data_IF_847474543554
#
_entry.id   IF_847474543554
#
_cell.length_a   1.000
_cell.length_b   1.000
_cell.length_c   1.000
_cell.angle_alpha   90.00
_cell.angle_beta   90.00
_cell.angle_gamma   90.00
#
_symmetry.space_group_name_H-M   'P 1'
#
loop_
_entity.id
_entity.type
_entity.pdbx_description
1 polymer ?
#
# COMPACT_ATOMS: atom_id res chain seq x y z
N UNK A 1 15.85 -14.65 -7.63
CA UNK A 1 16.77 -13.62 -8.01
C UNK A 1 16.46 -13.07 -9.44
N UNK A 2 16.22 -13.59 -10.75
CA UNK A 2 16.12 -13.12 -11.73
C UNK A 2 15.50 -12.14 -11.94
N UNK A 3 14.20 -11.51 -10.83
CA UNK A 3 13.59 -10.27 -11.66
C UNK A 3 14.10 -9.11 -10.56
N UNK A 4 15.27 -9.28 -9.45
CA UNK A 4 15.42 -8.09 -8.71
C UNK A 4 15.37 -7.13 -9.70
N UNK A 5 16.53 -6.66 -10.40
CA UNK A 5 16.81 -5.51 -11.36
C UNK A 5 15.84 -4.93 -11.67
N UNK A 6 15.10 -5.53 -12.64
CA UNK A 6 13.52 -5.24 -13.06
C UNK A 6 12.59 -4.81 -11.88
N UNK A 7 12.15 -5.23 -10.88
CA UNK A 7 11.85 -4.74 -9.67
C UNK A 7 11.95 -3.13 -9.20
N UNK A 8 13.44 -3.06 -8.89
CA UNK A 8 14.07 -1.79 -8.84
C UNK A 8 13.64 -0.92 -9.82
N UNK A 9 13.62 -1.10 -11.30
CA UNK A 9 13.30 -0.22 -12.55
C UNK A 9 11.81 0.34 -12.39
N UNK A 10 11.26 -1.28 -12.07
CA UNK A 10 9.64 -1.05 -11.90
C UNK A 10 9.32 0.11 -10.80
N UNK A 11 9.83 -0.11 -9.62
CA UNK A 11 9.74 0.87 -8.17
C UNK A 11 10.32 2.70 -8.54
N UNK A 12 11.31 3.00 -9.37
CA UNK A 12 12.05 3.78 -9.96
C UNK A 12 10.52 4.53 -11.10
N UNK A 13 10.28 3.99 -11.94
CA UNK A 13 9.08 4.06 -12.76
C UNK A 13 7.82 4.72 -11.86
N UNK A 14 7.28 3.60 -10.37
CA UNK A 14 6.46 4.16 -10.12
C UNK A 14 6.61 5.67 -9.70
N UNK A 15 7.92 5.72 -8.58
CA UNK A 15 8.56 6.98 -7.83
C UNK A 15 8.12 8.08 -8.99
N UNK A 16 8.78 8.07 -10.13
CA UNK A 16 8.55 8.95 -11.34
C UNK A 16 7.19 9.57 -11.52
N UNK A 17 6.32 8.51 -11.44
CA UNK A 17 4.69 8.66 -12.40
C UNK A 17 4.02 9.58 -10.87
N UNK A 18 4.43 9.14 -9.75
CA UNK A 18 4.00 9.61 -8.37
C UNK A 18 4.82 10.94 -8.57
N UNK A 19 5.70 11.05 -8.96
CA UNK A 19 6.58 12.74 -8.76
C UNK A 19 5.54 13.70 -10.06
N UNK A 20 5.47 12.84 -11.15
CA UNK A 20 5.20 13.49 -12.13
C UNK A 20 3.20 14.38 -11.82
N UNK A 21 2.56 13.14 -10.81
CA UNK A 21 1.09 13.43 -10.96
C UNK A 21 0.98 14.74 -9.33
N UNK A 22 2.30 14.09 -8.48
CA UNK A 22 2.01 15.40 -7.56
C UNK A 22 2.41 17.20 -8.19
N UNK A 23 3.60 16.88 -9.34
CA UNK A 23 4.17 17.92 -9.52
C UNK A 23 3.15 18.92 -10.34
N UNK A 24 2.14 18.34 -10.94
CA UNK A 24 0.69 18.37 -11.55
C UNK A 24 -0.39 19.46 -10.86
N UNK A 25 -0.10 18.17 -9.69
CA UNK A 25 -1.15 19.16 -8.69
C UNK A 25 -0.75 20.31 -8.11
N UNK A 26 0.54 20.48 -7.83
CA UNK A 26 1.34 21.49 -7.09
C UNK A 26 1.60 22.74 -7.91
N UNK A 27 1.67 22.33 -9.27
CA UNK A 27 1.29 23.90 -10.25
C UNK A 27 0.23 24.22 -10.10
N UNK A 28 -1.34 23.23 -10.70
CA UNK A 28 -2.64 23.86 -10.56
C UNK A 28 -2.97 24.72 -9.07
N UNK A 29 -2.32 24.59 -7.78
CA UNK A 29 -3.04 25.08 -6.99
C UNK A 29 -2.30 26.74 -6.79
N UNK A 30 -0.39 26.62 -6.92
CA UNK A 30 0.20 27.64 -7.18
C UNK A 30 -0.69 28.88 -8.15
N UNK A 31 -1.68 28.71 -8.92
CA UNK A 31 -2.26 29.35 -9.93
C UNK A 31 -3.70 29.91 -9.22
N UNK A 32 -3.98 29.23 -8.23
CA UNK A 32 -5.11 29.60 -7.31
C UNK A 32 -4.39 30.84 -5.95
N UNK A 33 -5.63 31.80 -5.87
CA UNK A 33 -5.58 32.91 -5.00
C UNK A 33 -5.84 31.94 -3.55
N UNK A 34 -4.78 32.34 -2.90
CA UNK A 34 -4.57 31.31 -0.73
C UNK A 34 -5.87 33.01 -0.60
N UNK A 35 -6.46 31.72 0.17
CA UNK A 35 -7.46 33.30 0.82
C UNK A 35 -6.91 33.16 2.31
N UNK A 36 -5.68 32.29 2.90
CA UNK A 36 -5.11 32.89 4.19
C UNK A 36 -4.46 33.40 4.37
N UNK A 37 -3.81 34.06 3.40
CA UNK A 37 -2.88 34.50 3.80
C UNK A 37 -2.75 36.11 3.46
N UNK A 38 -1.80 37.28 4.15
CA UNK A 38 -3.08 39.08 3.83
C UNK A 38 -1.01 39.37 3.80
N UNK A 39 -0.84 40.57 2.69
CA UNK A 39 -1.76 40.56 1.63
C UNK A 39 -1.89 38.91 0.49
N UNK A 40 -2.67 39.32 -0.14
CA UNK A 40 -3.34 38.43 -0.99
C UNK A 40 -2.02 37.75 -2.46
N UNK A 41 -1.87 36.22 -2.07
CA UNK A 41 -0.94 35.53 -2.71
C UNK A 41 -1.73 34.54 -3.08
N UNK A 42 -0.82 33.57 -4.11
CA UNK A 42 -1.28 32.03 -4.88
C UNK A 42 -0.85 31.57 -3.87
N UNK A 43 -1.15 29.83 -3.60
CA UNK A 43 -0.11 29.05 -2.73
C UNK A 43 0.77 28.78 -3.39
N UNK A 44 1.73 28.63 -2.16
CA UNK A 44 3.27 28.22 -2.37
C UNK A 44 3.30 27.48 -1.76
N UNK A 45 5.12 26.56 -1.76
CA UNK A 45 5.08 25.46 -1.35
C UNK A 45 5.34 25.45 0.35
N UNK A 46 6.13 26.95 0.72
CA UNK A 46 6.05 27.17 2.10
C UNK A 46 4.88 27.30 3.09
N UNK A 47 4.00 27.62 2.46
CA UNK A 47 2.66 27.93 3.04
C UNK A 47 1.90 26.28 3.53
N UNK A 48 1.99 25.46 2.52
CA UNK A 48 2.16 23.84 2.58
C UNK A 48 2.76 23.17 3.58
N UNK A 49 4.53 23.41 3.71
CA UNK A 49 5.07 23.10 4.69
C UNK A 49 4.73 23.75 5.54
N UNK A 50 4.23 24.67 6.32
CA UNK A 50 3.80 25.39 7.45
C UNK A 50 2.67 24.40 8.20
N UNK A 51 1.71 24.50 6.92
CA UNK A 51 0.30 24.05 7.15
C UNK A 51 0.43 22.57 7.64
N UNK A 52 1.50 21.94 7.36
CA UNK A 52 1.55 20.79 7.32
C UNK A 52 2.82 20.27 8.84
N UNK A 53 3.12 21.20 9.38
CA UNK A 53 4.16 21.35 10.59
C UNK A 53 2.92 21.61 11.75
N UNK A 54 1.84 22.72 11.52
CA UNK A 54 0.63 22.79 12.29
C UNK A 54 -0.40 21.17 12.64
N UNK A 55 -0.25 20.80 11.27
CA UNK A 55 -1.19 19.58 11.46
C UNK A 55 -0.21 18.45 12.22
N UNK A 56 1.03 18.53 12.09
CA UNK A 56 1.82 17.28 12.79
C UNK A 56 2.14 17.95 14.58
N UNK A 57 1.84 19.51 14.72
CA UNK A 57 1.88 19.41 15.92
C UNK A 57 1.12 19.30 16.81
N UNK A 58 -0.48 19.47 15.94
CA UNK A 58 -2.14 19.42 16.46
C UNK A 58 -2.30 18.00 17.03
N UNK A 59 -1.43 17.09 15.78
CA UNK A 59 -1.92 15.47 16.17
C UNK A 59 -0.91 14.72 17.52
N UNK A 60 0.38 15.68 17.56
CA UNK A 60 1.65 15.53 18.89
C UNK A 60 0.87 15.75 19.88
N UNK A 61 0.01 16.76 20.02
CA UNK A 61 -0.38 17.46 21.19
C UNK A 61 -1.69 16.86 21.51
N UNK A 62 -2.89 15.76 20.47
CA UNK A 62 -4.17 15.66 21.00
C UNK A 62 -3.73 14.26 21.49
N UNK A 63 -3.98 14.10 22.73
CA UNK A 63 -4.11 13.06 23.63
C UNK A 63 -4.89 11.76 23.54
N UNK A 64 -4.98 10.87 23.62
CA UNK A 64 -5.42 9.49 23.49
C UNK A 64 -6.90 9.77 24.24
N UNK A 65 -6.26 10.50 25.19
CA UNK A 65 -7.51 10.54 26.31
C UNK A 65 -8.57 11.96 25.59
N UNK A 66 -7.90 12.72 25.12
CA UNK A 66 -9.14 13.62 24.45
C UNK A 66 -10.19 13.14 23.18
N UNK A 67 -9.43 12.18 22.38
CA UNK A 67 -10.19 11.69 21.35
C UNK A 67 -10.91 10.34 21.75
N UNK A 68 -10.68 9.74 22.70
CA UNK A 68 -11.60 9.39 23.70
C UNK A 68 -13.02 9.87 24.00
N UNK A 69 -12.62 10.94 24.90
CA UNK A 69 -13.57 11.47 25.51
C UNK A 69 -14.21 12.34 24.08
N UNK A 70 -13.81 12.96 22.88
CA UNK A 70 -14.27 13.02 21.74
C UNK A 70 -15.54 11.77 21.56
N UNK A 71 -14.91 10.72 21.05
CA UNK A 71 -15.81 9.65 20.96
C UNK A 71 -16.67 9.47 21.84
N UNK A 72 -16.43 9.66 22.90
CA UNK A 72 -17.58 8.69 24.14
C UNK A 72 -19.12 10.21 23.66
N UNK A 73 -18.60 11.58 23.50
CA UNK A 73 -19.58 12.53 23.57
C UNK A 73 -20.10 12.44 22.27
N UNK A 74 -19.28 11.96 20.97
CA UNK A 74 -20.14 11.73 19.96
C UNK A 74 -21.51 10.39 20.09
N UNK A 75 -21.03 9.50 20.62
CA UNK A 75 -21.91 8.37 21.13
C UNK A 75 -23.39 8.72 21.26
N UNK A 76 -22.70 9.54 22.57
CA UNK A 76 -23.73 10.43 23.12
C UNK A 76 -24.77 10.87 22.36
N UNK A 77 -24.50 11.88 21.26
CA UNK A 77 -25.03 12.84 20.77
C UNK A 77 -25.27 11.89 19.81
N UNK A 78 -24.73 10.87 19.14
CA UNK A 78 -25.57 10.09 18.28
C UNK A 78 -26.81 8.89 18.78
N UNK A 79 -26.43 9.17 19.72
CA UNK A 79 -27.69 8.16 20.77
C UNK A 79 -29.35 9.07 20.75
N UNK A 80 -28.76 10.21 21.34
CA UNK A 80 -29.70 11.48 21.36
C UNK A 80 -30.27 11.56 20.13
N UNK A 81 -29.63 11.70 18.94
CA UNK A 81 -30.46 11.71 17.87
C UNK A 81 -31.35 10.77 17.25
N UNK A 82 -30.72 8.92 17.47
CA UNK A 82 -31.21 8.06 17.14
C UNK A 82 -32.75 8.16 17.94
N UNK A 83 -32.39 8.34 19.69
CA UNK A 83 -33.98 8.56 20.20
C UNK A 83 -34.82 9.55 19.59
N UNK A 84 -34.18 10.96 19.19
CA UNK A 84 -35.15 11.73 18.75
C UNK A 84 -35.63 11.23 17.18
N UNK A 85 -35.72 10.24 16.45
CA UNK A 85 -35.83 9.73 15.29
C UNK A 85 -36.99 9.14 15.63
N UNK A 86 -36.50 8.07 16.41
CA UNK A 86 -37.91 7.05 17.27
C UNK A 86 -38.82 7.46 17.97
N UNK A 87 -38.69 9.03 18.41
CA UNK A 87 -40.06 9.52 19.18
C UNK A 87 -41.04 10.11 17.78
N UNK A 88 -40.25 10.75 16.92
CA UNK A 88 -40.79 11.62 15.57
C UNK A 88 -41.55 10.19 15.01
N UNK A 89 -40.40 9.16 14.77
CA UNK A 89 -41.61 7.86 13.92
C UNK A 89 -42.54 7.37 14.69
N UNK A 90 -42.61 7.43 16.16
CA UNK A 90 -43.98 6.85 16.78
C UNK A 90 -44.92 8.17 16.82
N UNK A 91 -44.92 9.41 17.24
CA UNK A 91 -45.80 10.09 16.74
C UNK A 91 -45.88 9.87 15.55
N UNK A 92 -45.34 9.93 14.67
CA UNK A 92 -45.79 9.98 13.12
C UNK A 92 -47.07 8.91 12.92
N UNK A 93 -46.66 7.71 13.35
CA UNK A 93 -47.41 6.37 13.67
C UNK A 93 -48.83 6.46 14.29
N UNK A 94 -48.55 7.53 15.41
CA UNK A 94 -49.55 7.59 15.89
C UNK A 94 -50.98 8.88 15.47
N UNK A 95 -49.71 9.83 14.78
CA UNK A 95 -50.75 11.03 14.03
C UNK A 95 -51.67 10.47 12.72
N UNK A 96 -51.15 8.88 12.11
CA UNK A 96 -51.57 8.46 10.76
C UNK A 96 -52.31 7.38 11.25
N UNK A 97 -52.28 6.98 12.11
CA UNK A 97 -52.92 5.67 13.13
C UNK A 97 -52.30 4.25 11.78
N UNK A 98 -51.41 4.49 11.97
CA UNK A 98 -50.77 3.47 10.73
C UNK A 98 -49.51 2.25 11.38
N UNK A 99 -49.55 2.36 12.62
CA UNK A 99 -49.19 1.17 13.20
C UNK A 99 -49.85 0.45 14.31
N UNK A 100 -49.56 -0.66 14.33
CA UNK A 100 -49.62 -1.87 15.30
C UNK A 100 -49.88 -1.64 16.46
N UNK A 101 -50.67 -1.86 17.18
CA UNK A 101 -50.62 -2.20 18.80
C UNK A 101 -48.94 -2.65 19.02
N UNK A 102 -48.76 -3.90 19.04
CA UNK A 102 -47.81 -4.35 19.26
C UNK A 102 -46.39 -3.32 18.47
N UNK A 103 -45.95 -2.76 17.59
CA UNK A 103 -45.44 -2.06 17.12
C UNK A 103 -44.91 -0.53 17.49
N UNK A 104 -46.17 0.03 17.86
CA UNK A 104 -46.17 1.31 18.92
C UNK A 104 -45.55 0.60 20.47
N UNK A 105 -45.77 -0.58 20.68
CA UNK A 105 -45.56 -0.98 22.00
C UNK A 105 -44.12 -1.23 22.48
N UNK A 106 -43.64 -1.93 21.13
CA UNK A 106 -42.06 -2.19 20.92
C UNK A 106 -41.60 -1.01 21.12
N UNK A 107 -42.17 -0.28 19.95
CA UNK A 107 -40.84 1.28 19.69
C UNK A 107 -41.05 2.10 21.10
N UNK A 108 -42.10 1.71 21.97
CA UNK A 108 -41.77 2.62 23.46
C UNK A 108 -40.87 1.79 24.26
N UNK A 109 -41.01 0.91 24.71
CA UNK A 109 -40.14 0.12 24.66
C UNK A 109 -38.26 0.22 24.60
N UNK A 110 -37.90 0.09 23.07
CA UNK A 110 -36.74 0.58 22.72
C UNK A 110 -36.61 2.24 22.93
N UNK A 111 -37.26 3.13 23.17
CA UNK A 111 -37.39 4.19 23.51
C UNK A 111 -36.49 4.43 25.14
N UNK A 112 -37.70 3.32 25.88
CA UNK A 112 -37.38 3.65 27.13
C UNK A 112 -36.15 2.56 27.86
N UNK A 113 -35.65 1.56 26.83
CA UNK A 113 -34.46 0.99 27.17
C UNK A 113 -33.36 2.20 26.68
N UNK A 114 -33.34 2.65 25.50
CA UNK A 114 -32.40 3.52 24.89
C UNK A 114 -32.10 4.90 26.30
N UNK A 115 -33.58 5.28 26.44
CA UNK A 115 -33.04 6.40 27.31
C UNK A 115 -32.25 6.43 28.90
N UNK A 116 -32.81 5.26 28.96
CA UNK A 116 -31.99 5.56 30.44
C UNK A 116 -30.90 4.68 30.15
N UNK A 117 -30.03 3.74 29.53
CA UNK A 117 -28.72 3.71 28.46
C UNK A 117 -28.14 5.17 28.30
N UNK A 118 -28.84 5.81 28.54
CA UNK A 118 -28.68 7.64 27.58
C UNK A 118 -27.87 8.24 29.13
N UNK A 119 -29.02 8.04 29.79
CA UNK A 119 -28.65 8.49 31.47
C UNK A 119 -27.56 8.02 31.99
N UNK A 120 -26.98 6.82 32.25
CA UNK A 120 -26.46 6.13 32.68
C UNK A 120 -24.97 6.72 31.57
N UNK A 121 -25.01 6.30 30.48
CA UNK A 121 -23.92 7.07 30.10
C UNK A 121 -23.75 8.65 30.12
N UNK A 122 -24.85 9.48 30.39
CA UNK A 122 -24.54 11.03 31.34
C UNK A 122 -24.25 11.30 32.19
N UNK A 123 -24.23 10.33 32.95
CA UNK A 123 -22.98 9.86 34.91
C UNK A 123 -22.25 10.36 34.49
N UNK A 124 -21.25 9.46 33.83
CA UNK A 124 -20.37 9.07 33.35
C UNK A 124 -18.97 10.13 32.64
N UNK A 125 -20.26 10.85 31.57
CA UNK A 125 -19.16 11.79 31.21
C UNK A 125 -19.02 13.14 31.94
N UNK A 126 -17.81 13.53 32.13
CA UNK A 126 -16.87 14.65 32.90
C UNK A 126 -17.72 15.94 32.22
N UNK A 127 -18.81 16.86 33.61
CA UNK A 127 -19.53 17.78 33.51
C UNK A 127 -18.78 18.81 32.94
N UNK A 128 -18.17 19.04 32.25
CA UNK A 128 -17.31 20.26 31.11
C UNK A 128 -17.85 20.05 29.88
N UNK A 129 -18.38 20.21 29.06
CA UNK A 129 -18.63 19.71 27.80
C UNK A 129 -18.56 21.62 27.27
N UNK A 130 -17.91 22.24 27.93
CA UNK A 130 -18.09 23.61 27.31
C UNK A 130 -17.90 23.64 26.24
N UNK A 131 -17.32 22.79 24.92
CA UNK A 131 -17.18 22.85 23.94
C UNK A 131 -18.61 22.68 23.38
N UNK A 132 -19.75 22.44 23.68
CA UNK A 132 -21.34 21.92 23.30
C UNK A 132 -22.14 23.30 24.09
N UNK A 133 -21.79 24.27 24.36
CA UNK A 133 -22.47 25.39 24.88
C UNK A 133 -22.07 26.49 24.44
N UNK A 134 -23.07 27.32 23.82
CA UNK A 134 -22.80 28.57 23.25
C UNK A 134 -23.73 28.94 22.37
N UNK A 135 -23.89 29.91 21.29
CA UNK A 135 -24.33 29.96 20.32
C UNK A 135 -24.54 29.29 18.94
N UNK A 136 -22.98 28.84 19.07
CA UNK A 136 -22.60 27.48 17.92
C UNK A 136 -23.03 26.25 18.08
N UNK A 137 -23.28 25.98 19.03
CA UNK A 137 -23.43 24.87 19.92
C UNK A 137 -24.34 23.87 18.71
N UNK A 138 -25.35 24.34 18.09
CA UNK A 138 -26.03 23.06 17.32
C UNK A 138 -24.76 22.72 16.28
N UNK A 139 -24.06 23.53 15.05
CA UNK A 139 -23.38 23.15 14.56
C UNK A 139 -21.85 22.38 14.43
N UNK A 140 -21.33 22.59 16.37
CA UNK A 140 -20.46 22.27 16.16
C UNK A 140 -20.98 20.37 17.12
N UNK A 141 -22.38 19.97 17.11
CA UNK A 141 -22.78 18.62 17.82
C UNK A 141 -22.83 18.17 16.35
N UNK A 142 -23.55 18.73 15.05
CA UNK A 142 -23.35 18.16 14.00
C UNK A 142 -21.77 17.71 13.29
N UNK A 143 -20.99 18.88 13.61
CA UNK A 143 -19.54 18.40 13.20
C UNK A 143 -19.00 17.12 13.85
N UNK A 144 -19.29 17.09 14.83
CA UNK A 144 -18.75 16.21 15.88
C UNK A 144 -19.65 14.76 15.49
N UNK A 145 -20.91 14.71 15.06
CA UNK A 145 -21.83 13.33 14.77
C UNK A 145 -21.42 13.25 13.13
N UNK A 146 -21.28 14.06 12.23
CA UNK A 146 -20.44 13.92 11.14
C UNK A 146 -18.76 13.58 10.46
N UNK A 147 -18.17 13.39 11.93
CA UNK A 147 -17.11 12.77 12.32
C UNK A 147 -17.08 11.18 13.00
N UNK A 148 -17.74 11.30 13.51
CA UNK A 148 -18.25 9.92 14.69
C UNK A 148 -19.04 8.95 13.25
N UNK A 149 -19.48 9.51 12.27
CA UNK A 149 -20.74 8.53 11.16
C UNK A 149 -19.44 8.39 10.26
N UNK A 150 -18.09 9.17 9.89
CA UNK A 150 -17.41 9.14 8.91
C UNK A 150 -16.38 7.91 9.45
N UNK A 151 -16.31 8.01 10.27
CA UNK A 151 -14.91 7.22 11.28
C UNK A 151 -15.41 5.85 11.57
N UNK A 152 -16.58 5.94 11.20
CA UNK A 152 -17.75 4.36 11.25
C UNK A 152 -17.82 4.12 9.91
N UNK A 153 -17.76 5.06 8.72
CA UNK A 153 -17.72 4.34 7.21
C UNK A 153 -15.80 4.25 6.86
N UNK A 154 -14.91 4.40 7.50
CA UNK A 154 -13.67 4.26 7.32
C UNK A 154 -13.49 2.95 7.98
N UNK A 155 -14.20 2.40 9.11
CA UNK A 155 -13.92 1.20 9.26
C UNK A 155 -14.42 0.12 8.63
N UNK A 156 -15.92 0.55 8.28
CA UNK A 156 -16.38 -0.61 6.80
C UNK A 156 -15.56 -0.37 5.81
N UNK A 157 -14.79 0.72 5.51
CA UNK A 157 -14.08 0.45 4.25
C UNK A 157 -13.10 -0.31 4.09
N UNK A 158 -12.19 -0.11 5.16
CA UNK A 158 -10.85 -1.45 6.06
C UNK A 158 -11.34 -2.51 5.98
N UNK A 159 -12.27 -2.69 6.11
CA UNK A 159 -12.67 -4.45 6.61
C UNK A 159 -13.12 -4.54 5.46
N UNK A 160 -13.93 -3.74 4.52
CA UNK A 160 -14.38 -4.28 3.14
C UNK A 160 -13.12 -4.81 1.82
N UNK A 161 -11.91 -3.82 2.34
CA UNK A 161 -10.67 -3.82 2.04
C UNK A 161 -10.14 -5.12 2.28
N UNK A 162 -10.01 -5.49 3.37
CA UNK A 162 -9.81 -6.40 3.75
C UNK A 162 -10.26 -7.96 3.77
N UNK A 163 -11.39 -8.08 3.12
CA UNK A 163 -12.34 -9.39 2.58
C UNK A 163 -12.18 -9.58 0.86
N UNK A 164 -11.32 -8.40 0.94
CA UNK A 164 -11.26 -7.92 -0.83
C UNK A 164 -9.83 -8.62 -1.21
N UNK A 165 -9.12 -8.14 -0.40
CA UNK A 165 -7.35 -8.50 -0.04
C UNK A 165 -7.25 -10.05 -0.53
N UNK A 166 -7.48 -10.93 -1.24
CA UNK A 166 -7.37 -12.30 -1.28
C UNK A 166 -7.19 -12.23 -2.46
N UNK A 167 -8.28 -11.71 -3.24
CA UNK A 167 -8.72 -11.56 -4.67
C UNK A 167 -7.61 -10.94 -5.43
N UNK A 168 -6.69 -9.96 -4.97
CA UNK A 168 -5.41 -9.36 -5.49
C UNK A 168 -4.53 -9.90 -5.66
N UNK A 169 -4.34 -11.09 -5.02
CA UNK A 169 -2.94 -11.55 -4.40
C UNK A 169 -2.92 -12.85 -5.92
N UNK A 170 -3.36 -12.65 -7.00
CA UNK A 170 -2.65 -13.31 -7.79
C UNK A 170 -2.88 -15.03 -7.73
N UNK A 171 -3.91 -15.50 -6.73
CA UNK A 171 -3.47 -16.79 -6.57
C UNK A 171 -4.53 -17.45 -7.18
N UNK A 172 -4.77 -18.64 -7.53
CA UNK A 172 -5.65 -19.03 -7.91
C UNK A 172 -6.49 -19.84 -6.92
N UNK A 173 -7.92 -18.97 -6.45
CA UNK A 173 -8.88 -19.30 -6.04
C UNK A 173 -10.05 -20.11 -6.10
N UNK A 174 -9.99 -21.15 -5.16
CA UNK A 174 -11.00 -22.08 -5.47
C UNK A 174 -12.19 -21.71 -5.38
N UNK A 175 -12.99 -22.51 -5.70
CA UNK A 175 -14.82 -21.99 -5.28
C UNK A 175 -14.94 -21.58 -4.32
N UNK A 176 -14.67 -22.52 -3.50
CA UNK A 176 -15.25 -22.41 -1.86
C UNK A 176 -14.89 -20.68 -1.27
N UNK A 177 -13.07 -20.44 -1.78
CA UNK A 177 -13.04 -19.34 -1.48
C UNK A 177 -13.83 -17.88 -1.71
N UNK A 178 -13.54 -18.33 -3.22
CA UNK A 178 -14.71 -17.24 -3.67
C UNK A 178 -15.91 -17.02 -3.53
N UNK A 179 -16.80 -18.25 -3.56
CA UNK A 179 -18.01 -18.04 -2.81
C UNK A 179 -18.35 -17.63 -0.96
N UNK A 180 -17.33 -17.76 -0.51
CA UNK A 180 -17.28 -17.42 0.71
C UNK A 180 -16.50 -16.17 0.62
N UNK A 181 -15.78 -15.47 0.10
CA UNK A 181 -15.46 -13.94 0.05
C UNK A 181 -16.52 -13.05 -0.76
N UNK A 182 -17.59 -13.21 -1.80
CA UNK A 182 -18.27 -12.64 -2.06
C UNK A 182 -19.93 -12.79 -0.56
N UNK A 183 -19.90 -13.96 -0.28
CA UNK A 183 -20.85 -13.74 0.42
C UNK A 183 -20.60 -13.45 1.50
N UNK A 184 -19.38 -12.88 2.29
CA UNK A 184 -19.02 -11.91 2.99
C UNK A 184 -19.08 -10.42 2.59
N UNK A 185 -18.47 -10.21 1.84
CA UNK A 185 -19.08 -8.66 0.85
C UNK A 185 -20.92 -8.44 1.12
N UNK A 186 -21.33 -9.20 0.22
CA UNK A 186 -22.99 -9.62 0.49
C UNK A 186 -23.74 -8.94 2.23
N UNK A 187 -22.95 -9.80 2.97
CA UNK A 187 -23.21 -9.50 4.26
C UNK A 187 -22.98 -8.02 5.02
N UNK A 188 -21.77 -7.60 4.24
CA UNK A 188 -21.25 -6.22 4.86
C UNK A 188 -22.10 -5.19 4.03
N UNK A 189 -23.01 -5.28 3.13
CA UNK A 189 -23.85 -4.46 2.07
C UNK A 189 -24.89 -3.50 2.96
N UNK A 190 -26.04 -4.39 3.52
CA UNK A 190 -26.84 -3.77 4.73
C UNK A 190 -26.53 -2.78 5.81
N UNK A 191 -25.27 -2.86 6.67
CA UNK A 191 -24.28 -2.48 7.87
C UNK A 191 -23.79 -1.04 6.79
N UNK A 192 -23.50 -1.15 5.24
CA UNK A 192 -22.73 -0.04 5.00
C UNK A 192 -23.63 0.66 4.44
N UNK A 193 -24.54 0.17 4.13
CA UNK A 193 -25.55 1.42 3.65
C UNK A 193 -26.37 2.01 4.76
N UNK A 194 -26.39 1.55 6.06
CA UNK A 194 -27.01 1.97 7.35
C UNK A 194 -25.96 3.19 7.48
N UNK A 195 -25.04 2.60 7.56
CA UNK A 195 -23.44 3.90 7.86
C UNK A 195 -23.67 5.08 6.82
N UNK A 196 -24.22 4.79 5.49
CA UNK A 196 -24.09 5.43 4.45
C UNK A 196 -25.21 6.63 4.78
N UNK A 197 -26.45 6.62 4.87
CA UNK A 197 -27.50 6.79 5.30
C UNK A 197 -27.44 7.98 6.88
N UNK A 198 -26.61 7.33 7.53
CA UNK A 198 -26.37 7.98 8.73
C UNK A 198 -25.63 9.42 8.48
N UNK A 199 -24.68 9.08 7.96
CA UNK A 199 -23.54 10.28 7.38
C UNK A 199 -24.16 11.69 6.35
N UNK A 200 -25.00 10.86 5.52
CA UNK A 200 -25.54 11.86 4.61
C UNK A 200 -26.79 12.13 5.26
N UNK A 201 -27.46 11.78 6.14
CA UNK A 201 -28.60 12.43 7.02
C UNK A 201 -27.62 13.77 7.56
N UNK A 202 -26.93 13.64 8.72
CA UNK A 202 -25.85 14.38 9.46
C UNK A 202 -25.14 15.31 8.51
N UNK A 203 -24.79 15.21 7.67
CA UNK A 203 -24.19 15.96 6.19
C UNK A 203 -25.57 17.33 6.06
N UNK A 204 -26.40 16.43 5.55
CA UNK A 204 -27.88 17.06 5.44
C UNK A 204 -27.95 18.28 6.21
N UNK A 205 -28.02 18.09 7.62
CA UNK A 205 -28.31 18.96 8.99
C UNK A 205 -27.65 19.84 8.55
N UNK A 206 -26.34 19.07 8.56
CA UNK A 206 -24.88 20.06 8.90
C UNK A 206 -24.87 21.44 7.71
N UNK A 207 -25.18 20.89 6.59
CA UNK A 207 -25.15 21.76 5.03
C UNK A 207 -26.95 22.88 5.67
N UNK A 208 -27.74 22.26 5.93
CA UNK A 208 -28.93 23.35 6.52
C UNK A 208 -28.33 24.61 7.42
N UNK A 209 -27.25 24.10 8.30
CA UNK A 209 -26.97 25.30 9.26
C UNK A 209 -25.93 26.69 8.71
N UNK A 210 -25.47 26.24 7.21
CA UNK A 210 -24.33 27.10 6.86
C UNK A 210 -25.05 28.55 6.39
N UNK A 211 -24.87 29.37 6.42
CA UNK A 211 -25.32 30.96 6.26
C UNK A 211 -24.94 31.02 4.71
N UNK A 212 -25.87 31.92 4.15
CA UNK A 212 -25.56 32.09 2.48
C UNK A 212 -24.36 32.67 2.41
N UNK A 213 -23.83 33.25 3.08
CA UNK A 213 -21.97 33.42 2.61
C UNK A 213 -20.97 33.10 2.82
N UNK A 214 -21.12 31.94 3.43
CA UNK A 214 -20.20 30.63 4.06
C UNK A 214 -19.94 29.60 2.70
N UNK A 215 -18.67 29.50 2.47
CA UNK A 215 -17.93 28.98 1.16
C UNK A 215 -18.49 27.58 1.63
N UNK A 216 -19.44 26.79 1.00
CA UNK A 216 -19.78 25.32 1.05
C UNK A 216 -18.36 24.34 1.32
N UNK A 217 -18.27 23.37 2.82
CA UNK A 217 -17.41 23.12 2.44
C UNK A 217 -17.38 21.73 1.65
N UNK A 218 -16.46 21.48 1.31
CA UNK A 218 -16.33 19.78 0.33
C UNK A 218 -16.31 18.83 0.95
N UNK A 219 -17.89 18.59 0.97
CA UNK A 219 -18.14 16.94 1.93
C UNK A 219 -18.59 16.30 1.15
N UNK A 220 -19.29 15.58 0.47
CA UNK A 220 -19.75 15.03 -0.75
C UNK A 220 -20.56 13.91 -0.04
N UNK A 221 -21.73 13.65 -1.11
CA UNK A 221 -22.61 12.82 -0.37
C UNK A 221 -22.52 11.22 -0.91
N UNK A 222 -22.66 10.94 0.02
CA UNK A 222 -21.43 9.25 -0.36
C UNK A 222 -23.21 8.36 -0.57
N UNK A 223 -22.72 7.24 -1.62
CA UNK A 223 -23.44 6.29 -1.90
C UNK A 223 -22.68 4.96 -2.23
N UNK A 224 -23.76 4.10 -1.88
CA UNK A 224 -22.48 3.12 -1.81
C UNK A 224 -21.47 2.75 -2.89
N UNK A 225 -22.29 2.94 -4.02
CA UNK A 225 -20.93 2.61 -5.22
C UNK A 225 -19.46 3.79 -5.36
N UNK A 226 -19.88 4.84 -4.63
CA UNK A 226 -18.96 5.91 -4.31
C UNK A 226 -17.56 5.24 -3.15
N UNK A 227 -18.61 4.86 -2.05
CA UNK A 227 -17.90 4.10 -1.02
C UNK A 227 -17.20 2.86 -1.79
N UNK A 228 -17.76 1.68 -2.26
CA UNK A 228 -17.11 0.36 -2.60
C UNK A 228 -15.73 0.71 -3.76
N UNK A 229 -16.00 2.12 -4.40
CA UNK A 229 -15.05 2.47 -5.22
C UNK A 229 -13.37 3.35 -4.64
N UNK A 230 -13.71 3.74 -3.65
CA UNK A 230 -13.35 4.48 -2.92
C UNK A 230 -11.90 3.84 -2.41
N UNK A 231 -10.94 4.12 -2.83
CA UNK A 231 -9.43 3.71 -2.07
C UNK A 231 -8.85 4.49 -0.58
N UNK A 232 -8.26 3.62 0.19
CA UNK A 232 -8.15 3.73 1.77
C UNK A 232 -7.25 4.46 1.79
N UNK A 233 -6.25 5.26 0.71
CA UNK A 233 -5.71 7.05 0.29
C UNK A 233 -6.45 7.91 -0.41
N UNK A 234 -8.04 7.83 -0.26
CA UNK A 234 -8.49 8.88 -0.85
C UNK A 234 -8.59 9.93 -0.14
N UNK A 235 -8.79 10.93 -0.35
CA UNK A 235 -8.60 12.73 0.49
C UNK A 235 -9.70 12.29 1.00
N UNK A 236 -11.32 11.81 0.89
CA UNK A 236 -12.06 12.23 2.00
C UNK A 236 -11.61 11.35 3.13
N UNK A 237 -11.08 10.43 3.00
CA UNK A 237 -10.20 9.89 4.64
C UNK A 237 -9.58 10.65 5.49
N UNK A 238 -9.26 11.51 4.87
CA UNK A 238 -8.07 12.65 5.44
C UNK A 238 -8.61 13.36 6.51
N UNK A 239 -9.66 13.84 6.36
CA UNK A 239 -10.22 14.57 7.57
C UNK A 239 -10.86 14.03 9.10
N UNK A 240 -11.27 12.48 8.58
CA UNK A 240 -11.59 11.81 9.69
C UNK A 240 -10.84 12.16 10.87
N UNK A 241 -9.58 12.26 11.24
CA UNK A 241 -8.96 12.74 12.73
C UNK A 241 -9.48 14.88 12.72
N UNK A 242 -9.36 15.06 11.94
CA UNK A 242 -8.83 16.34 11.85
C UNK A 242 -10.44 17.27 12.23
N UNK A 243 -11.50 17.02 12.42
CA UNK A 243 -13.10 17.76 12.58
C UNK A 243 -12.94 18.95 13.73
N UNK A 244 -11.87 18.94 15.05
CA UNK A 244 -12.09 19.88 15.98
C UNK A 244 -10.73 21.16 15.28
N UNK A 245 -10.13 20.91 14.33
CA UNK A 245 -9.43 21.94 13.61
C UNK A 245 -10.36 22.58 12.92
N UNK A 246 -10.52 24.13 12.84
CA UNK A 246 -10.53 24.93 12.31
C UNK A 246 -9.33 25.88 11.29
N UNK A 247 -8.11 25.40 11.54
CA UNK A 247 -7.42 25.55 10.24
C UNK A 247 -7.25 25.50 9.34
N UNK A 248 -6.24 25.76 8.07
CA UNK A 248 -6.45 26.13 6.80
C UNK A 248 -6.58 24.70 6.23
N UNK A 249 -5.17 23.90 7.02
CA UNK A 249 -5.19 22.24 6.65
C UNK A 249 -5.85 21.27 7.12
N UNK A 250 -6.82 21.89 7.95
CA UNK A 250 -8.46 21.31 8.62
C UNK A 250 -9.76 21.28 8.08
N UNK A 251 -9.69 22.28 7.05
CA UNK A 251 -11.14 22.88 6.84
C UNK A 251 -11.31 22.91 5.03
N UNK A 252 -9.75 23.60 4.40
CA UNK A 252 -9.74 23.71 2.72
C UNK A 252 -9.28 22.40 2.26
N UNK A 253 -9.99 21.84 1.31
CA UNK A 253 -9.53 20.62 0.46
C UNK A 253 -8.56 21.36 -0.81
N UNK A 254 -8.44 21.94 -0.99
CA UNK A 254 -6.68 23.26 -1.76
C UNK A 254 -5.43 22.62 -0.63
N UNK A 255 -5.83 23.33 0.41
CA UNK A 255 -4.96 23.15 1.48
C UNK A 255 -4.24 21.72 1.30
N UNK A 256 -5.21 20.72 1.87
CA UNK A 256 -5.03 19.22 2.00
C UNK A 256 -4.76 19.13 0.72
N UNK A 257 -4.93 18.98 -0.37
CA UNK A 257 -4.10 18.10 -1.55
C UNK A 257 -3.09 19.05 -1.60
N UNK A 258 -2.73 20.29 -1.50
CA UNK A 258 -1.21 20.69 -1.74
C UNK A 258 -0.22 20.15 -0.85
N UNK A 259 -0.80 19.99 0.73
CA UNK A 259 0.10 19.53 1.59
C UNK A 259 0.76 17.46 1.04
N UNK A 260 -0.56 17.21 0.65
CA UNK A 260 -0.55 15.93 0.04
C UNK A 260 0.07 15.71 -1.31
N UNK A 261 0.40 16.47 -1.67
CA UNK A 261 1.34 16.85 -3.21
C UNK A 261 2.29 17.27 -2.99
N UNK A 262 2.84 18.23 -1.96
CA UNK A 262 4.20 17.86 -1.31
C UNK A 262 4.67 16.82 -0.85
N UNK A 263 4.21 16.04 0.02
CA UNK A 263 4.89 15.32 1.10
C UNK A 263 4.68 13.72 -0.04
N UNK A 264 3.99 13.32 -1.19
CA UNK A 264 4.27 12.64 -2.12
C UNK A 264 5.78 12.89 -3.44
N UNK A 265 5.39 14.14 -3.31
CA UNK A 265 7.02 14.35 -4.56
C UNK A 265 8.20 14.88 -3.40
N UNK A 266 7.96 14.90 -2.35
CA UNK A 266 9.16 15.02 -0.61
C UNK A 266 9.28 13.11 -1.17
N UNK A 267 8.48 12.58 -0.89
CA UNK A 267 8.75 10.66 -0.77
C UNK A 267 8.97 10.12 -2.26
N UNK A 268 9.01 10.64 -3.84
CA UNK A 268 9.34 10.31 -4.58
C UNK A 268 10.80 10.81 -4.33
N UNK A 269 10.92 11.87 -4.11
CA UNK A 269 12.62 12.05 -3.72
C UNK A 269 13.42 11.11 -3.21
N UNK A 270 12.97 10.98 -1.66
CA UNK A 270 13.46 10.04 -1.13
C UNK A 270 13.59 8.17 -1.59
N UNK A 271 12.63 7.94 -2.56
CA UNK A 271 12.27 6.51 -3.22
C UNK A 271 13.50 6.66 -4.06
N UNK A 272 13.42 7.94 -5.14
CA UNK A 272 14.63 7.77 -5.86
C UNK A 272 16.25 7.74 -5.26
N UNK A 273 16.25 8.19 -4.47
CA UNK A 273 17.72 7.61 -3.58
C UNK A 273 18.31 6.31 -2.83
N UNK A 274 16.63 6.07 -2.38
CA UNK A 274 16.79 4.29 -1.83
C UNK A 274 16.85 3.63 -3.87
N UNK A 275 16.15 3.85 -4.42
CA UNK A 275 16.23 2.45 -5.59
C UNK A 275 17.69 3.11 -6.28
N UNK A 276 18.29 4.16 -6.10
CA UNK A 276 19.78 4.41 -6.69
C UNK A 276 20.31 3.33 -6.05
N UNK A 277 20.58 3.65 -4.37
CA UNK A 277 20.89 2.99 -3.77
C UNK A 277 20.83 1.50 -3.86
N UNK A 278 19.74 1.15 -3.42
CA UNK A 278 19.49 -0.49 -4.08
C UNK A 278 19.96 -1.26 -5.21
N UNK A 279 20.11 -0.23 -6.29
CA UNK A 279 20.40 -0.58 -7.33
C UNK A 279 22.10 -1.17 -7.55
N UNK A 280 22.87 0.07 -7.26
CA UNK A 280 24.43 0.01 -6.81
C UNK A 280 24.66 -0.78 -6.05
N UNK A 281 24.03 -1.04 -4.95
CA UNK A 281 24.15 -2.31 -4.39
C UNK A 281 23.96 -3.85 -4.62
N UNK A 282 22.65 -4.19 -6.05
CA UNK A 282 22.54 -4.99 -6.47
C UNK A 282 23.95 -5.52 -7.03
N UNK A 283 23.90 -4.19 -8.76
CA UNK A 283 25.21 -4.37 -8.99
C UNK A 283 26.78 -4.43 -8.60
N UNK A 284 26.80 -4.05 -7.35
CA UNK A 284 28.22 -4.38 -6.55
C UNK A 284 27.87 -5.37 -5.89
N UNK A 285 27.22 -6.24 -5.32
CA UNK A 285 26.93 -7.77 -4.95
C UNK A 285 27.31 -8.31 -5.94
N UNK A 286 26.85 -8.48 -7.20
CA UNK A 286 27.07 -9.29 -8.53
C UNK A 286 28.22 -9.63 -9.01
N UNK A 287 28.83 -8.08 -8.74
CA UNK A 287 30.64 -7.94 -9.01
C UNK A 287 31.48 -8.67 -8.03
N UNK A 288 31.38 -8.31 -6.86
CA UNK A 288 32.06 -8.55 -5.79
C UNK A 288 32.21 -10.39 -5.78
N UNK A 289 30.87 -10.69 -5.63
CA UNK A 289 30.70 -12.08 -6.00
C UNK A 289 30.67 -12.95 -7.19
N UNK A 290 30.83 -12.23 -7.80
CA UNK A 290 31.63 -12.98 -9.29
C UNK A 290 33.43 -12.65 -8.80
N UNK A 291 33.48 -11.95 -8.30
CA UNK A 291 34.90 -11.92 -8.04
C UNK A 291 35.70 -13.18 -6.81
N UNK A 292 34.89 -12.92 -5.97
CA UNK A 292 35.07 -13.55 -4.65
C UNK A 292 34.84 -15.02 -5.55
N UNK A 293 34.13 -15.49 -6.44
CA UNK A 293 33.91 -17.35 -6.94
C UNK A 293 35.37 -17.44 -7.97
N UNK A 294 35.92 -16.14 -8.68
CA UNK A 294 37.07 -16.68 -9.29
C UNK A 294 37.80 -17.00 -8.42
N UNK A 295 38.53 -15.78 -6.89
CA UNK A 295 39.23 -16.21 -6.31
C UNK A 295 39.47 -17.77 -5.68
N UNK A 296 38.57 -17.98 -5.67
CA UNK A 296 38.15 -19.29 -4.79
C UNK A 296 39.03 -20.50 -6.03
N UNK A 297 38.36 -20.35 -7.34
CA UNK A 297 38.71 -21.06 -7.98
C UNK A 297 40.51 -20.99 -8.44
N UNK A 298 40.71 -19.93 -8.58
CA UNK A 298 42.21 -19.95 -8.70
C UNK A 298 42.79 -20.21 -7.23
N UNK A 299 42.23 -20.42 -6.15
CA UNK A 299 43.02 -20.51 -5.12
C UNK A 299 43.22 -22.80 -5.24
N UNK A 300 41.67 -23.07 -5.63
CA UNK A 300 41.62 -24.33 -5.38
C UNK A 300 42.69 -25.09 -6.89
N UNK A 301 42.36 -24.22 -7.76
CA UNK A 301 43.13 -24.68 -8.88
C UNK A 301 44.91 -24.73 -8.88
N UNK A 302 45.18 -23.87 -8.18
CA UNK A 302 46.65 -23.81 -8.16
C UNK A 302 46.90 -24.93 -7.18
N UNK A 303 46.06 -24.94 -6.12
CA UNK A 303 46.26 -26.12 -5.05
C UNK A 303 46.81 -27.79 -5.87
N UNK A 304 45.57 -28.04 -6.74
CA UNK A 304 45.49 -29.00 -7.61
C UNK A 304 46.57 -29.55 -8.57
N UNK A 305 47.09 -27.91 -8.84
CA UNK A 305 48.47 -28.00 -9.87
C UNK A 305 49.83 -28.34 -8.71
N UNK A 306 49.72 -27.72 -7.62
CA UNK A 306 50.98 -28.09 -6.97
C UNK A 306 50.92 -29.50 -6.19
N UNK A 307 49.48 -29.90 -6.33
CA UNK A 307 49.70 -31.65 -5.98
C UNK A 307 49.98 -32.17 -7.01
N UNK A 308 49.84 -32.09 -8.32
CA UNK A 308 50.14 -32.58 -9.54
C UNK A 308 52.02 -33.37 -9.18
N UNK A 309 52.81 -31.72 -8.78
CA UNK A 309 53.78 -31.21 -9.38
C UNK A 309 54.83 -32.07 -8.11
N UNK A 310 54.29 -32.03 -6.94
CA UNK A 310 55.19 -32.81 -5.81
C UNK A 310 54.60 -34.29 -5.00
N UNK A 311 55.27 -35.31 -5.23
CA UNK A 311 54.80 -36.59 -4.82
C UNK A 311 55.84 -36.26 -3.28
N UNK A 312 56.23 -35.42 -2.83
CA UNK A 312 56.89 -35.48 -1.44
C UNK A 312 56.34 -34.24 -0.53
N UNK A 313 56.31 -34.80 1.03
CA UNK A 313 55.81 -34.19 2.26
C UNK A 313 55.99 -32.48 2.79
N UNK A 314 54.55 -33.06 3.57
CA UNK A 314 54.82 -31.75 4.46
C UNK A 314 54.19 -30.13 3.84
N UNK A 315 53.04 -29.83 3.59
CA UNK A 315 52.93 -28.10 3.36
C UNK A 315 51.72 -27.57 4.99
N UNK A 316 52.32 -27.51 5.68
CA UNK A 316 51.24 -26.82 6.69
C UNK A 316 51.16 -25.37 6.15
N UNK A 317 50.34 -24.80 5.81
CA UNK A 317 49.82 -23.07 6.31
C UNK A 317 48.44 -23.08 6.22
N UNK A 318 48.06 -22.34 7.48
CA UNK A 318 46.78 -22.33 7.72
C UNK A 318 45.77 -21.40 6.72
N UNK A 319 46.60 -20.70 5.73
CA UNK A 319 45.91 -19.45 4.86
C UNK A 319 46.46 -20.33 3.44
N UNK A 320 46.19 -21.55 3.27
CA UNK A 320 46.27 -22.50 1.99
C UNK A 320 45.05 -22.77 1.59
N UNK A 321 44.93 -23.21 0.16
CA UNK A 321 43.88 -24.33 -0.15
C UNK A 321 43.51 -25.91 0.93
N UNK A 322 44.42 -25.89 1.58
CA UNK A 322 44.34 -26.99 2.28
C UNK A 322 43.33 -26.78 4.01
N UNK A 323 43.49 -25.47 4.28
CA UNK A 323 42.38 -25.18 5.63
C UNK A 323 41.39 -25.12 4.68
N UNK A 324 40.60 -24.57 3.69
CA UNK A 324 39.46 -24.65 2.73
C UNK A 324 39.05 -25.73 2.96
N UNK A 325 39.88 -26.73 2.50
CA UNK A 325 39.52 -28.17 1.61
C UNK A 325 39.22 -28.72 3.62
N UNK A 326 39.94 -28.32 4.69
CA UNK A 326 40.20 -29.42 6.02
C UNK A 326 38.67 -29.34 6.69
N UNK A 327 38.17 -28.08 6.41
CA UNK A 327 36.77 -27.19 6.84
C UNK A 327 35.61 -28.20 6.38
N UNK A 328 35.96 -29.18 5.28
CA UNK A 328 34.82 -29.73 4.29
C UNK A 328 34.57 -31.29 4.80
N UNK A 329 33.90 -31.72 5.52
CA UNK A 329 33.52 -32.92 5.71
C UNK A 329 33.04 -33.78 4.70
N UNK A 330 33.45 -34.17 3.46
CA UNK A 330 32.98 -35.41 2.37
C UNK A 330 33.50 -36.88 2.95
N UNK A 331 33.44 -37.51 3.86
CA UNK A 331 33.75 -38.32 4.20
C UNK A 331 35.20 -38.83 4.19
N UNK A 332 35.58 -40.22 3.88
CA UNK A 332 37.04 -40.55 3.47
C UNK A 332 37.49 -39.95 1.85
N UNK A 333 37.33 -39.00 1.67
CA UNK A 333 37.54 -37.94 0.23
C UNK A 333 39.13 -37.88 0.60
N UNK A 334 40.02 -38.01 0.25
CA UNK A 334 41.61 -37.31 -0.32
C UNK A 334 40.97 -36.03 -0.44
N UNK A 335 42.66 -35.08 -0.16
CA UNK A 335 42.13 -33.69 -0.35
C UNK A 335 42.36 -32.86 -2.31
N UNK A 336 42.75 -34.40 -2.72
CA UNK A 336 42.39 -33.40 -4.16
C UNK A 336 41.26 -34.37 -4.93
N UNK A 337 41.14 -35.19 -4.33
CA UNK A 337 39.18 -35.59 -4.96
C UNK A 337 38.31 -34.55 -4.49
N UNK A 338 38.94 -33.67 -3.59
CA UNK A 338 37.88 -33.01 -2.51
C UNK A 338 38.30 -31.81 -3.58
N UNK A 339 39.25 -31.23 -3.77
CA UNK A 339 39.35 -30.50 -4.60
C UNK A 339 38.94 -29.86 -6.40
N UNK A 340 39.05 -30.99 -6.55
CA UNK A 340 38.72 -31.44 -8.23
C UNK A 340 37.01 -31.18 -8.36
N UNK A 341 36.31 -31.98 -7.12
CA UNK A 341 34.79 -31.73 -7.03
C UNK A 341 34.23 -30.40 -6.74
N UNK A 342 35.48 -29.90 -5.59
CA UNK A 342 35.07 -28.05 -5.50
C UNK A 342 35.10 -27.34 -6.60
N UNK A 343 36.43 -27.62 -7.31
CA UNK A 343 36.72 -26.73 -8.23
C UNK A 343 35.26 -27.25 -9.63
N UNK A 344 34.83 -28.30 -9.82
CA UNK A 344 33.65 -28.30 -10.53
C UNK A 344 32.26 -27.57 -10.30
N UNK A 345 31.97 -27.94 -8.89
CA UNK A 345 30.90 -26.73 -8.27
C UNK A 345 31.31 -25.71 -7.95
N UNK A 346 32.10 -24.83 -7.84
CA UNK A 346 32.65 -23.55 -8.10
C UNK A 346 32.51 -23.17 -9.57
N UNK A 347 32.63 -23.51 -10.29
CA UNK A 347 33.00 -23.34 -11.78
C UNK A 347 31.05 -23.89 -12.43
N UNK A 348 30.31 -24.21 -12.21
CA UNK A 348 29.04 -24.58 -12.43
C UNK A 348 28.28 -23.73 -11.56
N UNK A 349 28.58 -22.70 -10.38
CA UNK A 349 28.40 -21.56 -9.77
C UNK A 349 28.58 -20.26 -10.39
N UNK A 350 29.96 -20.23 -11.01
CA UNK A 350 30.37 -19.30 -11.89
C UNK A 350 29.74 -19.08 -12.79
N UNK A 351 29.52 -20.18 -13.68
CA UNK A 351 28.79 -20.09 -14.60
C UNK A 351 27.38 -19.71 -14.81
N UNK A 352 26.75 -20.30 -13.67
CA UNK A 352 25.00 -20.04 -13.16
C UNK A 352 24.91 -18.42 -12.88
N UNK A 353 26.16 -17.99 -12.38
CA UNK A 353 25.85 -16.62 -12.01
C UNK A 353 26.30 -15.96 -12.78
N UNK A 354 27.27 -15.92 -14.01
CA UNK A 354 27.27 -14.92 -14.91
C UNK A 354 26.25 -15.20 -15.92
N UNK A 355 25.26 -16.30 -16.34
CA UNK A 355 24.48 -16.09 -16.66
C UNK A 355 23.44 -15.04 -16.11
N UNK A 356 23.06 -15.17 -14.76
CA UNK A 356 22.10 -14.32 -14.10
C UNK A 356 23.07 -12.68 -13.86
N UNK A 357 23.85 -12.52 -14.53
CA UNK A 357 24.79 -10.99 -14.88
C UNK A 357 23.95 -11.01 -15.91
N UNK A 358 24.45 -11.67 -17.10
CA UNK A 358 23.68 -11.68 -18.47
C UNK A 358 22.33 -10.92 -18.28
N UNK A 359 21.37 -11.80 -17.79
CA UNK A 359 20.20 -11.53 -17.81
C UNK A 359 19.55 -10.47 -17.18
N UNK A 360 20.53 -9.71 -16.03
CA UNK A 360 20.13 -8.72 -16.13
C UNK A 360 20.88 -7.25 -17.00
N UNK A 361 21.78 -7.26 -18.07
CA UNK A 361 21.99 -6.52 -18.52
C UNK A 361 21.30 -5.52 -19.31
N UNK A 362 20.12 -5.95 -19.30
CA UNK A 362 19.37 -4.55 -20.64
C UNK A 362 18.91 -4.09 -19.23
N UNK A 363 18.25 -4.62 -18.39
CA UNK A 363 17.87 -3.65 -17.10
C UNK A 363 18.75 -2.89 -16.35
N UNK A 364 20.08 -3.14 -16.43
CA UNK A 364 20.72 -2.64 -15.87
C UNK A 364 21.45 -1.30 -16.74
N UNK A 365 21.20 -1.65 -17.64
CA UNK A 365 21.48 -0.36 -19.03
C UNK A 365 20.90 0.69 -18.94
N UNK A 366 19.31 0.07 -18.94
CA UNK A 366 18.45 1.07 -18.81
C UNK A 366 18.20 1.65 -17.39
N UNK A 367 18.49 1.33 -16.40
CA UNK A 367 18.13 1.78 -15.24
C UNK A 367 19.40 2.55 -14.96
N UNK A 368 20.75 2.40 -15.72
CA UNK A 368 21.92 3.29 -15.25
C UNK A 368 21.41 4.83 -16.02
N UNK A 369 20.94 4.42 -16.94
CA UNK A 369 20.57 5.79 -18.02
C UNK A 369 19.62 6.85 -17.29
N UNK A 370 18.63 6.07 -16.96
CA UNK A 370 17.36 6.94 -15.87
C UNK A 370 18.28 7.40 -15.02
N UNK A 371 19.08 6.88 -14.30
CA UNK A 371 19.73 7.23 -12.98
C UNK A 371 20.85 8.11 -12.94
N UNK A 372 21.66 7.95 -13.88
CA UNK A 372 22.89 8.83 -14.24
C UNK A 372 23.21 9.48 -15.64
N UNK A 373 21.75 9.80 -16.18
CA UNK A 373 21.91 9.76 -17.30
C UNK A 373 22.96 8.77 -18.75
N UNK A 374 23.34 10.42 -19.89
CA UNK A 374 24.50 9.65 -20.43
C UNK A 374 25.89 9.78 -20.24
N UNK A 375 26.13 9.60 -18.75
CA UNK A 375 27.49 9.37 -17.84
C UNK A 375 28.35 8.52 -18.65
N UNK A 376 29.50 8.32 -18.14
CA UNK A 376 30.34 7.02 -18.08
C UNK A 376 29.64 6.00 -17.29
N UNK A 377 29.81 4.55 -18.19
CA UNK A 377 30.22 3.84 -17.28
C UNK A 377 30.72 3.72 -16.61
N UNK A 378 31.14 4.17 -15.13
CA UNK A 378 32.44 3.59 -14.46
C UNK A 378 32.27 2.36 -13.31
N UNK A 379 30.46 2.34 -13.34
CA UNK A 379 30.67 0.66 -12.48
C UNK A 379 31.38 -0.79 -13.23
N UNK A 380 32.53 -1.24 -12.13
CA UNK A 380 32.79 -2.23 -12.80
C UNK A 380 32.31 -3.81 -13.67
N UNK A 381 31.08 -3.58 -12.99
CA UNK A 381 29.98 -4.29 -13.62
C UNK A 381 29.91 -4.43 -15.27
N UNK A 382 30.38 -3.23 -15.94
CA UNK A 382 30.40 -2.84 -17.58
C UNK A 382 31.26 -3.03 -18.18
N UNK A 383 32.52 -3.38 -17.02
CA UNK A 383 33.89 -4.05 -17.79
C UNK A 383 33.46 -5.92 -17.83
N UNK A 384 33.02 -5.91 -16.48
CA UNK A 384 32.87 -7.77 -16.72
C UNK A 384 31.98 -8.28 -17.87
N UNK A 385 30.80 -7.44 -17.78
CA UNK A 385 29.54 -7.71 -18.86
C UNK A 385 30.36 -7.52 -20.24
N UNK A 386 31.13 -7.05 -20.28
CA UNK A 386 31.72 -6.45 -21.85
C UNK A 386 32.66 -7.90 -22.26
N UNK A 387 33.23 -8.08 -21.05
CA UNK A 387 34.40 -9.53 -21.22
C UNK A 387 33.30 -10.31 -21.10
N UNK A 388 32.56 -10.89 -20.43
CA UNK A 388 31.45 -12.13 -20.82
C UNK A 388 30.62 -12.39 -22.25
N UNK A 389 30.53 -11.01 -23.28
CA UNK A 389 30.26 -10.80 -23.94
C UNK A 389 30.83 -11.07 -25.34
N UNK A 390 32.20 -11.06 -24.90
CA UNK A 390 33.34 -11.18 -25.63
C UNK A 390 33.61 -12.52 -25.60
N UNK A 391 33.35 -13.35 -24.69
CA UNK A 391 33.75 -14.72 -24.41
C UNK A 391 32.65 -15.30 -24.91
N UNK A 392 31.23 -15.47 -25.51
CA UNK A 392 30.08 -15.83 -26.60
C UNK A 392 30.56 -15.78 -27.81
N UNK A 393 31.41 -14.44 -28.04
CA UNK A 393 31.21 -14.27 -29.70
C UNK A 393 32.72 -15.48 -29.97
N UNK A 394 33.71 -15.67 -29.28
CA UNK A 394 34.85 -17.01 -29.51
C UNK A 394 34.27 -18.06 -29.22
N UNK A 395 33.11 -18.26 -28.88
CA UNK A 395 32.81 -19.76 -28.81
C UNK A 395 31.80 -20.20 -30.05
N UNK A 396 31.27 -19.44 -30.63
CA UNK A 396 30.14 -19.33 -31.79
C UNK A 396 31.04 -19.98 -33.01
N UNK A 397 31.47 -20.81 -33.77
CA UNK A 397 31.27 -21.61 -34.93
C UNK A 397 30.42 -21.72 -35.78
N UNK A 398 30.57 -21.87 -37.19
CA UNK A 398 29.06 -21.63 -37.57
C UNK A 398 28.56 -22.79 -37.13
N UNK A 399 26.86 -23.08 -37.32
CA UNK A 399 25.87 -23.64 -37.01
C UNK A 399 25.69 -24.87 -38.09
N UNK A 400 26.14 -26.03 -37.79
CA UNK A 400 25.13 -27.20 -38.58
C UNK A 400 23.73 -27.34 -38.41
N UNK A 401 23.40 -26.34 -39.79
CA UNK A 401 21.84 -27.17 -40.14
C UNK A 401 21.14 -28.69 -39.67
N UNK A 402 20.69 -28.66 -38.97
CA UNK A 402 19.79 -29.55 -38.47
C UNK A 402 18.45 -28.90 -37.74
N UNK A 403 17.78 -29.30 -38.50
CA UNK A 403 16.19 -29.01 -38.84
C UNK A 403 15.37 -29.41 -37.24
N UNK A 404 14.28 -28.58 -36.98
CA UNK A 404 13.22 -28.70 -36.46
C UNK A 404 13.10 -27.61 -35.08
N UNK A 405 12.45 -26.41 -35.24
CA UNK A 405 12.17 -25.59 -34.02
C UNK A 405 10.98 -26.43 -33.31
N UNK A 406 10.66 -27.22 -32.91
CA UNK A 406 9.81 -27.00 -32.01
C UNK A 406 9.43 -26.07 -30.85
N UNK A 407 8.54 -25.16 -30.80
CA UNK A 407 8.04 -24.04 -30.37
C UNK A 407 7.52 -25.12 -28.79
N UNK A 408 8.39 -25.12 -27.72
CA UNK A 408 7.84 -25.68 -26.66
C UNK A 408 6.68 -24.46 -25.59
N UNK A 409 5.44 -24.61 -26.05
CA UNK A 409 4.39 -23.88 -25.01
C UNK A 409 4.53 -24.60 -24.25
N UNK A 410 4.74 -24.01 -23.29
CA UNK A 410 4.78 -24.30 -21.70
C UNK A 410 3.31 -23.91 -21.34
N UNK A 411 2.72 -25.37 -21.91
CA UNK A 411 0.90 -25.22 -21.17
C UNK A 411 1.66 -25.98 -19.67
N UNK A 412 0.83 -25.26 -18.58
CA UNK A 412 0.86 -26.21 -17.17
C UNK A 412 0.21 -26.92 -16.87
N UNK A 413 -0.15 -27.60 -17.45
CA UNK A 413 -1.21 -28.58 -17.27
C UNK A 413 -1.11 -30.14 -17.22
N UNK A 414 -0.43 -30.47 -16.35
CA UNK A 414 -0.59 -31.96 -15.96
C UNK A 414 -0.45 -32.17 -14.42
N UNK A 415 -1.50 -32.77 -14.02
CA UNK A 415 -2.55 -33.67 -14.02
C UNK A 415 -2.63 -34.67 -12.78
N UNK A 416 -3.86 -34.53 -11.98
CA UNK A 416 -4.24 -35.26 -10.98
C UNK A 416 -5.69 -35.26 -11.09
N UNK A 417 -6.13 -36.21 -11.13
CA UNK A 417 -7.48 -36.04 -11.66
C UNK A 417 -8.28 -36.40 -9.81
N UNK A 418 -9.14 -35.23 -9.48
CA UNK A 418 -10.16 -35.48 -8.56
C UNK A 418 -11.05 -34.36 -8.90
N UNK A 419 -12.02 -34.83 -9.53
CA UNK A 419 -13.35 -34.34 -9.23
C UNK A 419 -13.84 -32.67 -9.50
N UNK A 420 -14.41 -32.48 -10.81
CA UNK A 420 -14.94 -31.15 -11.17
C UNK A 420 -15.25 -30.28 -10.15
N UNK A 421 -14.80 -29.17 -9.69
CA UNK A 421 -15.53 -27.85 -9.25
C UNK A 421 -14.68 -26.68 -10.21
N UNK A 422 -16.07 -26.76 -10.84
CA UNK A 422 -15.55 -25.29 -11.97
C UNK A 422 -14.97 -24.03 -10.94
N UNK A 423 -13.32 -24.12 -11.76
CA UNK A 423 -12.62 -23.14 -11.00
C UNK A 423 -12.91 -21.57 -11.09
N UNK A 424 -13.08 -20.70 -10.47
CA UNK A 424 -13.43 -19.12 -10.71
C UNK A 424 -12.03 -18.48 -10.85
N UNK A 425 -11.42 -17.79 -11.68
CA UNK A 425 -10.53 -16.90 -11.56
C UNK A 425 -10.84 -15.34 -10.40
N UNK A 426 -9.92 -15.10 -10.14
CA UNK A 426 -10.20 -14.25 -9.32
C UNK A 426 -10.10 -12.47 -10.29
N UNK A 427 -10.03 -12.69 -11.76
CA UNK A 427 -10.48 -11.33 -13.03
C UNK A 427 -11.65 -11.44 -13.03
N UNK A 428 -12.22 -12.64 -12.55
CA UNK A 428 -13.92 -12.86 -13.16
C UNK A 428 -14.62 -12.15 -11.53
N UNK A 429 -14.37 -12.36 -10.75
CA UNK A 429 -14.72 -11.95 -9.48
C UNK A 429 -14.59 -10.04 -9.46
N UNK A 430 -13.57 -10.18 -9.80
CA UNK A 430 -12.82 -8.57 -9.67
C UNK A 430 -14.31 -8.08 -10.48
N UNK A 431 -14.52 -8.10 -11.26
CA UNK A 431 -15.09 -7.89 -12.33
C UNK A 431 -16.84 -7.69 -11.96
N UNK A 432 -17.44 -8.71 -11.34
CA UNK A 432 -18.33 -8.99 -10.85
C UNK A 432 -18.49 -7.66 -9.12
N UNK A 433 -17.31 -7.56 -8.58
CA UNK A 433 -17.79 -6.78 -7.65
C UNK A 433 -17.79 -5.68 -7.84
N UNK A 434 -17.20 -5.16 -9.14
CA UNK A 434 -17.17 -3.49 -9.79
C UNK A 434 -18.15 -3.29 -10.31
N UNK A 435 -19.89 -3.26 -9.68
CA UNK A 435 -20.52 -3.17 -10.21
C UNK A 435 -21.07 -1.73 -11.53
N UNK A 436 -21.32 -2.46 -12.89
CA UNK A 436 -21.48 -1.87 -14.20
C UNK A 436 -22.53 -0.84 -13.71
N UNK A 437 -22.53 0.25 -13.99
CA UNK A 437 -23.86 1.70 -13.85
C UNK A 437 -25.00 1.03 -14.36
N UNK A 438 -25.23 -0.03 -15.74
CA UNK A 438 -26.15 -0.39 -16.54
C UNK A 438 -27.18 -1.26 -15.51
N UNK A 439 -27.36 -1.40 -14.54
CA UNK A 439 -28.76 -2.58 -13.98
C UNK A 439 -29.41 -1.95 -13.11
N UNK A 440 -30.17 -1.01 -13.42
CA UNK A 440 -31.45 -0.87 -12.90
C UNK A 440 -31.73 0.41 -13.71
N UNK A 441 -32.36 0.03 -15.26
CA UNK A 441 -33.72 0.79 -15.49
C UNK A 441 -35.01 0.37 -14.84
#
# INVERSE_FOLDING_TARGET
MGLLVHWIEHKYHQAARRKEESTIKLDSLSKLINPFVSPRATYDLRFFEEQWNHQRQFQLTHSDADRERQERLAMFLDREASLNRLRAQLNQMTATNSGSYDDIVQSLVEIASSAEQQRGFASELPGEYNVLIGQDAPRRRLQLLLWHSKSALYTHAVELFSERQPLYRGTHIGTTLSTRIIAAIDRRKGPIETAIRKYNGYRADYLALLLPNETQPDIPEMTYWVFVNLSLDDAFWQDVYLYHSRAPWAVNSDVRSGIHAMLISQRADEEFALVRHEFLSAISWAVNHHAALKAKITVIDRFISELSEDDDEDMESEDSAAGVLTSISLGDCGNSVKAELLLSILNSYLTKHEALMRSWSTDVESLWKQLHGNGPQAHEWFRIISTLKSADQSETAPPVEVGGRAEEVIDANEGVDDEEGEEVEASDLINHIHINPQSHE
#
